data_IF_320756484723
#
_entry.id   IF_320756484723
#
_cell.length_a   1.000
_cell.length_b   1.000
_cell.length_c   1.000
_cell.angle_alpha   90.00
_cell.angle_beta   90.00
_cell.angle_gamma   90.00
#
_symmetry.space_group_name_H-M   'P 1'
#
loop_
_entity.id
_entity.type
_entity.pdbx_description
1 polymer ?
#
# COMPACT_ATOMS: atom_id res chain seq x y z
N UNK A 1 -5.24 -27.00 -0.50
CA UNK A 1 -4.85 -26.06 0.46
C UNK A 1 -5.07 -26.63 1.98
N UNK A 2 -4.30 -27.01 2.87
CA UNK A 2 -3.99 -27.45 3.86
C UNK A 2 -4.90 -26.42 4.65
N UNK A 3 -6.06 -26.20 5.36
CA UNK A 3 -6.38 -25.80 6.77
C UNK A 3 -5.29 -25.27 7.39
N UNK A 4 -5.42 -23.67 7.39
CA UNK A 4 -4.09 -22.94 8.79
C UNK A 4 -4.78 -23.05 9.87
N UNK A 5 -4.42 -24.02 10.82
CA UNK A 5 -5.20 -24.20 12.02
C UNK A 5 -4.51 -23.51 13.18
N UNK A 6 -4.60 -23.11 14.52
CA UNK A 6 -4.30 -22.82 15.24
C UNK A 6 -4.61 -22.97 17.23
N UNK A 7 -3.69 -22.90 17.75
CA UNK A 7 -4.85 -23.23 19.48
C UNK A 7 -4.00 -22.70 20.40
N UNK A 8 -4.74 -21.48 21.17
CA UNK A 8 -3.86 -21.42 22.71
C UNK A 8 -4.18 -22.57 23.33
N UNK A 9 -3.35 -22.65 24.36
CA UNK A 9 -3.27 -23.53 25.68
C UNK A 9 -2.39 -22.91 26.49
N UNK A 10 -2.80 -23.04 27.92
CA UNK A 10 -2.29 -22.52 28.56
C UNK A 10 -0.40 -23.83 29.14
N UNK A 11 -0.19 -22.78 29.57
CA UNK A 11 1.18 -23.97 30.04
C UNK A 11 1.84 -23.24 31.44
N UNK A 12 2.13 -24.16 32.49
CA UNK A 12 3.06 -23.71 33.21
C UNK A 12 4.33 -23.67 33.08
N UNK A 13 5.21 -22.25 33.88
CA UNK A 13 6.17 -22.42 34.15
C UNK A 13 6.94 -23.30 34.39
N UNK A 14 6.49 -24.08 35.12
CA UNK A 14 7.39 -25.67 35.12
C UNK A 14 7.08 -26.65 34.22
N UNK A 15 6.39 -26.61 33.41
CA UNK A 15 5.94 -27.16 31.88
C UNK A 15 7.17 -26.70 31.48
N UNK A 16 7.06 -25.27 31.13
CA UNK A 16 7.79 -24.66 30.30
C UNK A 16 9.00 -25.33 30.15
N UNK A 17 9.68 -24.84 31.67
CA UNK A 17 11.31 -25.38 32.25
C UNK A 17 11.14 -26.55 31.39
N UNK A 18 10.51 -27.74 32.13
CA UNK A 18 10.63 -28.98 32.23
C UNK A 18 11.41 -29.34 30.52
N UNK A 19 10.10 -28.58 29.57
CA UNK A 19 10.16 -28.70 28.05
C UNK A 19 11.67 -28.43 27.30
N UNK A 20 12.32 -27.41 27.96
CA UNK A 20 13.17 -26.33 27.47
C UNK A 20 14.55 -27.56 28.12
N UNK A 21 14.53 -27.86 29.65
CA UNK A 21 15.54 -28.64 29.69
C UNK A 21 16.26 -30.00 29.26
N UNK A 22 14.88 -30.70 28.67
CA UNK A 22 14.57 -31.46 27.45
C UNK A 22 14.60 -31.62 26.23
N UNK A 23 15.22 -29.84 26.15
CA UNK A 23 15.35 -30.26 24.39
C UNK A 23 13.98 -30.25 23.27
N UNK A 24 12.76 -30.03 24.16
CA UNK A 24 11.63 -30.63 23.37
C UNK A 24 11.43 -29.43 23.07
N UNK A 25 11.53 -28.34 23.18
CA UNK A 25 11.46 -26.73 22.47
C UNK A 25 12.60 -26.25 22.25
N UNK A 26 12.59 -25.87 20.54
CA UNK A 26 13.76 -25.72 19.92
C UNK A 26 13.76 -23.72 20.42
N UNK A 27 14.61 -23.55 21.09
CA UNK A 27 14.76 -21.90 21.33
C UNK A 27 15.73 -21.18 20.44
N UNK A 28 16.03 -21.67 19.28
CA UNK A 28 17.37 -20.84 18.49
C UNK A 28 17.37 -21.50 17.06
N UNK A 29 15.88 -21.03 16.17
CA UNK A 29 15.56 -21.09 14.94
C UNK A 29 16.60 -19.87 14.10
N UNK A 30 16.96 -20.69 13.03
CA UNK A 30 17.84 -19.54 12.03
C UNK A 30 17.55 -18.46 11.39
N UNK A 31 16.08 -18.06 11.75
CA UNK A 31 15.67 -16.72 11.43
C UNK A 31 15.70 -16.02 12.75
N UNK A 32 16.05 -16.44 13.59
CA UNK A 32 16.32 -14.94 15.14
C UNK A 32 17.47 -14.72 15.00
N UNK A 33 17.23 -13.37 15.80
CA UNK A 33 18.33 -12.91 16.40
C UNK A 33 19.27 -13.50 17.94
N UNK A 34 20.36 -13.20 17.55
CA UNK A 34 21.00 -13.90 19.03
C UNK A 34 20.72 -12.68 20.38
N UNK A 35 21.05 -13.69 21.54
CA UNK A 35 19.84 -12.92 23.02
C UNK A 35 20.56 -11.69 23.26
N UNK A 36 19.74 -10.95 23.36
CA UNK A 36 20.11 -9.35 23.85
C UNK A 36 19.06 -8.78 25.10
N UNK A 37 18.67 -9.67 25.73
CA UNK A 37 18.26 -8.78 27.16
C UNK A 37 19.20 -9.02 27.89
N UNK A 38 19.12 -8.01 28.69
CA UNK A 38 20.07 -7.23 30.08
C UNK A 38 19.66 -8.22 31.24
N UNK A 39 20.21 -8.20 32.31
CA UNK A 39 20.10 -8.60 33.37
C UNK A 39 19.13 -7.95 34.17
N UNK A 40 18.71 -6.89 33.89
CA UNK A 40 17.50 -5.64 34.72
C UNK A 40 16.13 -5.98 33.80
N UNK A 41 16.61 -6.11 32.74
CA UNK A 41 15.06 -6.69 31.52
C UNK A 41 14.69 -8.46 32.00
N UNK A 42 15.30 -8.94 32.62
CA UNK A 42 15.12 -10.35 32.94
C UNK A 42 14.54 -10.22 34.47
N UNK A 43 15.00 -9.56 35.27
CA UNK A 43 14.31 -9.36 36.34
C UNK A 43 12.99 -8.64 36.43
N UNK A 44 12.81 -7.83 35.74
CA UNK A 44 11.65 -7.19 35.65
C UNK A 44 10.27 -8.35 35.35
N UNK A 45 11.01 -9.31 34.33
CA UNK A 45 9.73 -10.43 33.91
C UNK A 45 9.83 -11.32 35.27
N UNK A 46 10.56 -11.42 35.82
CA UNK A 46 10.30 -12.23 37.30
C UNK A 46 9.57 -11.45 38.13
N UNK A 47 9.78 -10.17 38.41
CA UNK A 47 9.18 -9.86 38.91
C UNK A 47 7.40 -9.40 38.73
N UNK A 48 7.37 -9.05 37.37
CA UNK A 48 5.79 -9.09 36.63
C UNK A 48 5.20 -10.37 37.06
N UNK A 49 5.68 -11.40 36.82
CA UNK A 49 5.78 -12.75 37.18
C UNK A 49 5.06 -13.06 38.68
N UNK A 50 5.55 -12.52 39.53
CA UNK A 50 5.13 -13.07 40.97
C UNK A 50 4.23 -12.15 41.44
N UNK A 51 4.16 -10.55 40.81
CA UNK A 51 3.12 -9.69 40.88
C UNK A 51 1.73 -9.83 40.40
N UNK A 52 1.53 -11.22 39.47
CA UNK A 52 0.49 -11.66 38.77
C UNK A 52 0.44 -10.63 37.32
N UNK A 53 1.48 -9.58 36.91
CA UNK A 53 0.70 -8.81 35.82
C UNK A 53 1.24 -9.60 34.88
N UNK A 54 0.16 -9.20 33.91
CA UNK A 54 0.18 -10.37 32.48
C UNK A 54 1.01 -9.92 31.62
N UNK A 55 1.73 -10.76 30.47
CA UNK A 55 2.75 -10.94 30.11
C UNK A 55 2.02 -10.98 28.69
N UNK A 56 2.53 -10.64 27.68
CA UNK A 56 2.06 -11.07 26.05
C UNK A 56 2.54 -12.07 25.87
N UNK A 57 1.75 -12.70 24.70
CA UNK A 57 1.24 -14.12 24.60
C UNK A 57 2.71 -14.77 24.16
N UNK A 58 2.63 -16.40 24.11
CA UNK A 58 4.27 -16.80 23.76
C UNK A 58 3.46 -17.78 22.31
N UNK A 59 4.72 -17.69 21.00
CA UNK A 59 4.48 -18.58 19.97
C UNK A 59 5.42 -19.68 19.66
N UNK A 60 4.17 -20.69 19.52
CA UNK A 60 5.03 -21.62 18.78
C UNK A 60 4.29 -22.25 17.77
N UNK A 61 5.45 -23.28 17.01
CA UNK A 61 5.02 -24.19 16.39
C UNK A 61 5.26 -24.92 16.14
N UNK A 62 4.05 -25.76 16.16
CA UNK A 62 4.51 -27.52 16.24
C UNK A 62 5.40 -28.14 14.97
N UNK A 63 6.54 -28.68 15.42
CA UNK A 63 7.29 -29.31 14.81
C UNK A 63 7.81 -30.81 14.96
N UNK A 64 8.08 -31.71 14.09
CA UNK A 64 8.00 -33.15 14.49
C UNK A 64 9.49 -33.59 13.97
N UNK A 65 10.24 -32.86 14.32
CA UNK A 65 11.72 -33.17 13.90
C UNK A 65 12.74 -33.23 14.96
N UNK A 66 14.21 -33.85 14.88
CA UNK A 66 15.28 -33.83 15.43
C UNK A 66 15.06 -34.24 17.30
N UNK A 67 13.26 -34.31 17.70
CA UNK A 67 13.39 -34.80 18.93
C UNK A 67 12.67 -33.81 19.81
N UNK A 68 12.52 -32.49 19.03
CA UNK A 68 11.29 -31.31 19.34
C UNK A 68 10.44 -31.42 18.75
N UNK A 69 9.44 -30.73 19.88
CA UNK A 69 7.69 -31.01 19.76
C UNK A 69 7.04 -29.60 19.56
N UNK A 70 8.05 -28.55 19.58
CA UNK A 70 7.54 -27.31 19.17
C UNK A 70 9.01 -26.44 19.05
N UNK A 71 8.81 -25.31 17.99
CA UNK A 71 9.64 -24.21 17.64
C UNK A 71 9.21 -22.80 18.45
N UNK A 72 9.66 -22.07 18.58
CA UNK A 72 9.16 -21.04 19.58
C UNK A 72 9.38 -19.92 18.22
N UNK A 73 8.52 -19.14 17.77
CA UNK A 73 8.22 -18.20 16.96
C UNK A 73 8.25 -16.72 17.67
N UNK A 74 8.10 -16.68 18.75
CA UNK A 74 8.09 -15.62 19.67
C UNK A 74 7.83 -15.83 21.11
N UNK A 75 8.96 -14.77 21.57
CA UNK A 75 8.52 -14.79 23.52
C UNK A 75 10.21 -15.85 24.04
N UNK A 76 11.41 -16.03 22.76
CA UNK A 76 12.34 -16.66 23.03
C UNK A 76 13.18 -16.49 24.69
N UNK A 77 13.56 -14.71 24.33
CA UNK A 77 13.97 -14.18 25.33
C UNK A 77 13.38 -14.29 26.72
N UNK A 78 12.28 -14.23 26.97
CA UNK A 78 11.02 -14.39 28.24
C UNK A 78 11.27 -15.52 28.79
N UNK A 79 11.50 -16.94 28.16
CA UNK A 79 11.86 -18.50 28.04
C UNK A 79 13.03 -18.44 28.78
N UNK A 80 14.34 -17.80 28.14
CA UNK A 80 15.37 -17.84 28.49
C UNK A 80 15.56 -17.27 29.73
N UNK A 81 14.80 -16.28 30.45
CA UNK A 81 14.83 -15.38 31.29
C UNK A 81 14.13 -16.37 32.63
N UNK A 82 13.18 -16.91 32.13
CA UNK A 82 12.32 -17.69 32.98
C UNK A 82 13.50 -19.36 33.55
N UNK A 83 13.89 -19.92 31.93
CA UNK A 83 14.76 -20.88 32.81
C UNK A 83 15.56 -20.44 33.54
N UNK A 84 16.68 -19.46 32.54
CA UNK A 84 17.38 -19.36 33.89
C UNK A 84 17.15 -19.02 35.11
N UNK A 85 16.48 -18.30 35.51
CA UNK A 85 16.12 -18.06 36.89
C UNK A 85 15.60 -19.19 37.45
N UNK A 86 14.53 -20.23 37.43
CA UNK A 86 14.13 -21.12 37.34
C UNK A 86 15.56 -22.29 38.09
N UNK A 87 16.67 -22.09 36.98
CA UNK A 87 18.67 -22.77 36.97
C UNK A 87 18.84 -21.78 38.48
N UNK A 88 18.48 -20.86 38.62
CA UNK A 88 19.05 -20.08 40.04
C UNK A 88 20.29 -19.16 39.35
N UNK A 89 20.27 -18.74 38.42
CA UNK A 89 21.28 -17.78 37.54
C UNK A 89 21.52 -17.09 37.72
N UNK A 90 20.20 -15.66 37.88
CA UNK A 90 20.43 -14.72 38.32
C UNK A 90 19.30 -14.33 39.54
N UNK A 91 19.72 -13.33 40.62
CA UNK A 91 18.42 -12.90 41.79
C UNK A 91 17.63 -11.47 41.07
N UNK A 92 16.57 -11.82 41.65
CA UNK A 92 15.58 -10.46 41.55
C UNK A 92 16.44 -9.13 41.69
N UNK A 93 16.14 -7.97 41.68
CA UNK A 93 17.01 -6.58 41.32
C UNK A 93 16.98 -6.46 42.94
N UNK A 94 18.00 -5.71 43.56
CA UNK A 94 18.19 -5.51 44.61
C UNK A 94 16.99 -4.36 45.86
N UNK A 95 16.38 -3.66 44.28
CA UNK A 95 15.31 -2.81 44.72
C UNK A 95 13.97 -3.46 44.51
N UNK A 96 13.80 -4.55 44.37
CA UNK A 96 12.30 -5.19 44.77
C UNK A 96 11.95 -4.95 45.68
N UNK A 97 10.80 -4.42 45.32
CA UNK A 97 9.50 -4.26 46.62
C UNK A 97 9.32 -5.58 47.43
N UNK A 98 8.59 -5.87 48.58
CA UNK A 98 7.83 -7.09 49.44
C UNK A 98 6.88 -7.36 48.34
N UNK A 99 6.77 -9.19 48.05
CA UNK A 99 5.83 -9.31 47.07
C UNK A 99 5.14 -10.43 48.58
N UNK A 100 3.73 -10.54 48.44
CA UNK A 100 2.74 -11.22 49.20
C UNK A 100 3.28 -11.23 50.96
N UNK A 101 4.31 -10.09 51.64
CA UNK A 101 4.63 -9.66 51.99
C UNK A 101 5.75 -10.70 52.98
N UNK A 102 6.05 -10.87 51.53
CA UNK A 102 8.13 -11.55 51.70
C UNK A 102 9.17 -10.54 50.98
N UNK A 103 9.71 -10.38 51.88
CA UNK A 103 11.06 -9.99 51.31
C UNK A 103 11.71 -10.71 50.33
N UNK A 104 11.75 -10.06 48.59
CA UNK A 104 12.35 -10.80 47.71
C UNK A 104 13.64 -10.24 46.93
N UNK A 105 14.15 -8.90 47.37
CA UNK A 105 15.19 -8.17 46.97
C UNK A 105 16.38 -8.92 47.03
N UNK A 106 17.24 -8.89 45.92
CA UNK A 106 18.43 -9.60 45.76
C UNK A 106 18.23 -11.22 45.89
N UNK A 107 17.01 -11.82 46.15
CA UNK A 107 16.99 -12.97 46.17
C UNK A 107 17.11 -14.07 44.80
N UNK A 108 17.52 -15.37 44.65
CA UNK A 108 17.40 -16.06 43.88
C UNK A 108 16.43 -16.92 43.93
N UNK A 109 15.86 -17.89 42.65
CA UNK A 109 14.78 -18.83 42.89
C UNK A 109 14.69 -19.86 44.28
N UNK A 110 15.78 -20.19 44.86
CA UNK A 110 16.37 -21.17 45.74
C UNK A 110 16.07 -20.69 46.87
N UNK A 111 16.03 -19.56 46.82
CA UNK A 111 16.30 -18.38 48.45
C UNK A 111 14.61 -17.54 48.90
N UNK A 112 13.84 -17.26 47.32
CA UNK A 112 12.50 -17.34 47.73
C UNK A 112 11.51 -17.95 48.72
N UNK A 113 10.82 -17.35 49.40
CA UNK A 113 9.86 -17.76 49.99
C UNK A 113 9.30 -19.47 49.59
N UNK A 114 8.36 -20.33 49.86
CA UNK A 114 8.26 -21.34 49.67
C UNK A 114 6.94 -21.66 49.07
N UNK A 115 6.27 -20.33 49.37
CA UNK A 115 4.87 -19.78 48.70
C UNK A 115 5.17 -19.30 47.32
N UNK A 116 6.08 -18.28 47.28
CA UNK A 116 6.74 -17.61 46.21
C UNK A 116 7.10 -18.31 44.85
N UNK A 117 8.03 -19.23 45.46
CA UNK A 117 8.57 -20.78 44.49
C UNK A 117 7.18 -21.44 43.84
N UNK A 118 6.50 -21.86 44.67
CA UNK A 118 4.96 -22.46 44.12
C UNK A 118 4.08 -21.80 43.30
N UNK A 119 4.37 -20.02 43.84
CA UNK A 119 3.48 -19.16 43.01
C UNK A 119 4.07 -19.32 41.31
N UNK A 120 5.02 -19.02 41.58
CA UNK A 120 6.05 -18.94 40.05
C UNK A 120 5.38 -20.23 39.16
N UNK A 121 6.16 -21.15 39.79
CA UNK A 121 5.78 -22.55 39.04
C UNK A 121 4.78 -22.98 38.63
N UNK A 122 3.57 -22.56 39.18
CA UNK A 122 2.40 -22.72 38.81
C UNK A 122 1.53 -21.58 37.90
N UNK A 123 2.57 -20.72 37.78
CA UNK A 123 1.60 -19.36 36.97
C UNK A 123 1.48 -20.06 35.34
N UNK A 124 0.31 -19.85 34.87
CA UNK A 124 -0.18 -20.05 33.80
C UNK A 124 0.00 -19.21 32.48
N UNK A 125 0.86 -19.55 31.75
CA UNK A 125 0.86 -18.78 30.38
C UNK A 125 0.62 -18.98 29.23
N UNK A 126 -0.16 -18.43 28.53
CA UNK A 126 -0.92 -18.20 27.00
C UNK A 126 0.24 -18.48 25.72
N UNK A 127 0.29 -19.83 25.26
CA UNK A 127 0.80 -20.37 24.41
C UNK A 127 0.23 -20.44 23.08
N UNK A 128 0.22 -19.62 22.08
CA UNK A 128 -0.53 -19.77 20.68
C UNK A 128 0.37 -20.61 19.66
N UNK A 129 -0.10 -21.86 19.87
CA UNK A 129 0.83 -23.32 19.03
C UNK A 129 -0.27 -23.25 17.49
N UNK A 130 0.36 -22.64 16.68
CA UNK A 130 0.43 -23.01 14.90
C UNK A 130 0.66 -24.40 14.55
N UNK A 131 -0.02 -25.01 14.37
CA UNK A 131 -0.13 -26.39 13.65
C UNK A 131 0.24 -26.55 12.20
N UNK A 132 0.14 -27.73 11.61
CA UNK A 132 1.35 -27.90 10.42
C UNK A 132 1.02 -27.89 9.11
N UNK A 133 -0.58 -26.90 9.16
CA UNK A 133 -0.62 -25.99 7.99
C UNK A 133 0.00 -24.66 7.67
N UNK A 134 0.89 -24.17 8.43
CA UNK A 134 1.71 -22.88 8.46
C UNK A 134 2.99 -23.30 7.77
N UNK A 135 3.49 -22.55 6.27
CA UNK A 135 4.32 -22.99 5.64
C UNK A 135 5.23 -22.06 6.81
N UNK A 136 6.91 -22.39 6.03
CA UNK A 136 7.58 -21.45 6.69
C UNK A 136 8.11 -19.87 6.04
N UNK A 137 7.45 -19.94 5.19
CA UNK A 137 6.85 -18.06 4.57
C UNK A 137 6.14 -17.55 5.74
N UNK A 138 4.99 -18.35 5.87
CA UNK A 138 3.76 -18.10 6.91
C UNK A 138 4.39 -17.67 8.30
N UNK A 139 5.38 -18.48 9.09
CA UNK A 139 6.07 -18.37 10.68
C UNK A 139 7.09 -17.02 10.35
N UNK A 140 7.96 -17.05 9.04
CA UNK A 140 8.33 -15.37 9.04
C UNK A 140 7.58 -14.68 9.25
N UNK A 141 6.64 -14.81 8.43
CA UNK A 141 5.53 -13.33 8.14
C UNK A 141 5.10 -13.03 9.69
N UNK A 142 4.70 -13.98 10.26
CA UNK A 142 4.28 -14.07 11.63
C UNK A 142 5.42 -13.62 12.60
N UNK A 143 6.11 -13.99 12.79
CA UNK A 143 7.52 -13.26 13.57
C UNK A 143 7.90 -12.07 13.27
N UNK A 144 8.09 -11.42 11.91
CA UNK A 144 8.22 -10.50 11.66
C UNK A 144 7.38 -9.08 11.87
N UNK A 145 5.67 -9.64 12.43
CA UNK A 145 4.42 -8.91 13.12
C UNK A 145 4.81 -8.67 14.66
N UNK A 146 5.33 -9.75 14.91
CA UNK A 146 5.33 -9.65 16.30
C UNK A 146 6.55 -8.69 17.09
N UNK A 147 7.57 -9.11 16.64
CA UNK A 147 9.29 -7.96 17.33
C UNK A 147 8.88 -6.72 16.81
N UNK A 148 7.77 -6.16 15.82
CA UNK A 148 8.25 -4.71 15.55
C UNK A 148 7.38 -3.87 16.31
N UNK A 149 7.97 -3.63 17.15
CA UNK A 149 7.71 -2.10 17.59
C UNK A 149 7.75 -0.79 16.12
N UNK A 150 6.70 -0.98 15.78
CA UNK A 150 6.96 -0.45 14.25
C UNK A 150 7.47 -1.15 13.18
N UNK A 151 6.82 -2.33 12.53
CA UNK A 151 7.19 -2.81 11.22
C UNK A 151 7.53 -2.23 10.02
N UNK A 152 8.56 -2.39 9.36
CA UNK A 152 8.69 -2.28 7.68
C UNK A 152 7.68 -1.97 7.28
N UNK A 153 6.87 -1.19 6.93
CA UNK A 153 5.63 -0.89 6.18
C UNK A 153 5.64 -1.59 4.78
N UNK A 154 4.42 -1.63 4.54
CA UNK A 154 4.24 -1.85 3.02
C UNK A 154 5.54 -0.86 2.08
N UNK A 155 5.29 0.13 1.86
CA UNK A 155 6.46 0.45 1.14
C UNK A 155 8.18 0.43 1.09
N UNK A 156 8.21 0.55 3.05
CA UNK A 156 9.59 0.18 3.24
C UNK A 156 9.96 -0.97 2.52
N UNK A 157 8.94 -2.33 2.75
CA UNK A 157 9.37 -3.62 2.02
C UNK A 157 9.58 -3.54 0.91
N UNK A 158 8.91 -3.02 0.07
CA UNK A 158 9.07 -2.65 -1.58
C UNK A 158 9.99 -2.21 -1.75
N UNK A 159 10.37 -0.84 -1.31
CA UNK A 159 12.23 -0.59 -1.52
C UNK A 159 13.31 -1.28 -1.38
N UNK A 160 12.78 -2.39 -0.82
CA UNK A 160 14.17 -3.34 -0.29
C UNK A 160 13.84 -4.14 -1.69
N UNK A 161 12.85 -4.60 -2.60
CA UNK A 161 12.82 -5.10 -3.64
C UNK A 161 13.77 -5.00 -5.03
N UNK A 162 14.51 -5.55 -5.70
CA UNK A 162 15.49 -5.29 -6.73
C UNK A 162 14.43 -5.20 -7.85
N UNK A 163 15.36 -4.56 -9.03
CA UNK A 163 14.66 -4.04 -10.11
C UNK A 163 14.80 -2.27 -10.28
N UNK A 164 13.93 -1.75 -11.26
CA UNK A 164 14.21 -0.21 -11.28
C UNK A 164 13.10 0.02 -11.36
N UNK A 165 11.41 -0.64 -10.65
CA UNK A 165 10.45 0.00 -10.36
C UNK A 165 10.67 0.67 -9.16
N UNK A 166 11.35 0.41 -8.58
CA UNK A 166 11.50 1.39 -7.04
C UNK A 166 12.52 2.69 -7.68
N UNK A 167 13.12 2.90 -8.67
CA UNK A 167 13.74 4.08 -9.25
C UNK A 167 12.62 4.88 -9.34
N UNK A 168 11.59 4.53 -10.38
CA UNK A 168 10.69 4.90 -11.01
C UNK A 168 9.99 5.43 -9.74
N UNK A 169 9.28 4.64 -8.88
CA UNK A 169 8.90 5.19 -7.81
C UNK A 169 8.53 6.70 -6.96
N UNK A 170 9.78 6.37 -6.71
CA UNK A 170 10.88 7.63 -6.10
C UNK A 170 10.74 8.73 -7.04
N UNK A 171 11.09 8.47 -8.29
CA UNK A 171 11.49 9.52 -9.12
C UNK A 171 9.97 10.34 -9.17
N UNK A 172 8.93 9.49 -9.59
CA UNK A 172 7.55 9.93 -9.34
C UNK A 172 6.83 10.59 -7.95
N UNK A 173 7.49 10.10 -7.09
CA UNK A 173 6.87 10.39 -5.70
C UNK A 173 7.98 11.90 -5.09
N UNK A 174 8.78 12.02 -5.91
CA UNK A 174 9.61 13.31 -6.12
C UNK A 174 8.98 14.39 -6.46
N UNK A 175 7.72 14.24 -6.99
CA UNK A 175 7.04 15.13 -8.03
C UNK A 175 6.33 16.19 -7.20
N UNK A 176 6.09 17.50 -7.53
CA UNK A 176 5.14 18.95 -7.14
C UNK A 176 3.86 18.53 -6.07
N UNK A 177 3.00 17.51 -6.95
CA UNK A 177 2.20 17.28 -6.21
C UNK A 177 2.09 16.40 -4.92
N UNK A 178 3.14 16.03 -4.52
CA UNK A 178 3.46 15.19 -3.38
C UNK A 178 4.09 16.39 -2.43
N UNK A 179 4.16 17.92 -2.64
CA UNK A 179 4.70 18.93 -1.54
C UNK A 179 3.17 19.24 -0.65
N UNK A 180 3.45 20.07 0.32
CA UNK A 180 2.45 20.27 1.55
C UNK A 180 1.31 21.18 0.62
N UNK A 181 1.67 21.85 -0.47
CA UNK A 181 1.30 22.87 -1.23
C UNK A 181 -0.03 21.90 -1.91
N UNK A 182 -0.03 20.81 -2.23
CA UNK A 182 -1.32 19.85 -2.16
C UNK A 182 -1.81 18.87 -1.20
N UNK A 183 -0.70 18.07 -0.94
CA UNK A 183 -1.07 17.12 0.05
C UNK A 183 -1.12 17.48 1.82
N UNK A 184 -2.67 16.82 2.19
CA UNK A 184 -2.93 16.97 3.63
C UNK A 184 -1.86 15.64 4.46
N UNK A 185 -1.13 15.06 3.57
CA UNK A 185 -0.60 14.33 4.95
C UNK A 185 1.56 14.39 4.04
N UNK A 186 2.28 14.04 5.63
CA UNK A 186 3.80 14.09 4.90
C UNK A 186 4.04 12.96 4.47
N UNK A 187 5.38 13.07 3.59
CA UNK A 187 5.91 11.77 3.33
C UNK A 187 6.97 10.76 4.53
N UNK A 188 6.59 10.76 5.51
CA UNK A 188 6.55 10.30 6.67
C UNK A 188 6.83 8.90 6.01
N UNK A 189 7.61 7.94 6.47
CA UNK A 189 7.96 6.66 6.17
C UNK A 189 7.30 6.10 5.20
N UNK A 190 7.57 6.84 3.54
CA UNK A 190 7.43 6.54 2.34
C UNK A 190 5.98 6.70 1.68
N UNK A 191 5.10 7.55 2.51
CA UNK A 191 3.52 7.73 1.94
C UNK A 191 3.43 7.87 0.74
N UNK A 192 4.49 8.71 0.44
CA UNK A 192 3.87 9.38 -1.36
C UNK A 192 4.49 8.32 -1.83
N UNK A 193 5.38 7.03 -1.69
CA UNK A 193 6.20 6.09 -2.64
C UNK A 193 4.28 4.90 -2.69
N UNK A 194 4.19 4.73 -1.34
CA UNK A 194 3.22 4.13 -1.09
C UNK A 194 1.73 4.64 -2.63
N UNK A 195 1.64 5.48 -2.34
CA UNK A 195 0.38 5.74 -2.78
C UNK A 195 0.76 6.07 -4.25
N UNK A 196 2.31 6.29 -5.04
CA UNK A 196 2.78 6.27 -6.31
C UNK A 196 2.87 4.77 -6.77
N UNK A 197 3.06 3.89 -5.67
CA UNK A 197 3.24 2.43 -6.13
C UNK A 197 1.78 1.84 -6.44
N UNK A 198 0.63 2.39 -5.79
CA UNK A 198 -0.47 1.74 -6.10
C UNK A 198 -0.97 2.57 -6.99
N UNK A 199 -1.14 3.79 -7.39
CA UNK A 199 -1.17 4.30 -8.47
C UNK A 199 -0.73 3.83 -9.83
N UNK A 200 0.83 4.06 -9.95
CA UNK A 200 1.66 2.76 -11.01
C UNK A 200 1.20 1.32 -11.35
N UNK A 201 0.77 1.07 -10.05
CA UNK A 201 0.38 -0.42 -10.75
C UNK A 201 -1.57 -0.55 -11.35
N UNK A 202 -2.73 0.44 -10.62
CA UNK A 202 -3.59 0.53 -11.70
C UNK A 202 -3.25 0.93 -12.69
N UNK A 203 -1.88 1.87 -13.39
CA UNK A 203 -1.85 2.28 -14.43
C UNK A 203 -1.45 1.24 -15.51
N UNK A 204 -0.31 0.24 -15.09
CA UNK A 204 0.12 -0.53 -15.48
C UNK A 204 -1.21 -1.97 -15.83
N UNK A 205 -1.93 -2.39 -14.81
CA UNK A 205 -2.41 -3.20 -15.41
C UNK A 205 -4.73 -2.57 -15.92
N UNK A 206 -4.35 -1.38 -16.35
CA UNK A 206 -5.50 -0.54 -16.92
C UNK A 206 -6.76 -0.64 -16.32
N UNK A 207 -6.85 -0.84 -15.37
CA UNK A 207 -8.13 -1.76 -14.44
C UNK A 207 -7.82 -1.17 -13.00
N UNK A 208 -9.10 -1.05 -12.13
CA UNK A 208 -9.12 -1.15 -10.89
C UNK A 208 -8.86 -2.77 -10.16
N UNK A 209 -7.55 -3.51 -9.81
CA UNK A 209 -7.13 -4.47 -9.42
C UNK A 209 -7.23 -4.23 -7.51
N UNK A 210 -6.72 -5.34 -7.24
CA UNK A 210 -6.32 -5.14 -5.57
C UNK A 210 -4.97 -4.86 -5.72
N UNK A 211 -5.00 -4.01 -5.06
CA UNK A 211 -3.81 -3.00 -4.13
C UNK A 211 -2.79 -3.61 -3.18
N UNK A 212 -2.93 -4.73 -2.97
CA UNK A 212 -2.62 -5.06 -1.49
C UNK A 212 -1.05 -5.82 -1.89
N UNK A 213 -0.36 -5.39 -0.66
CA UNK A 213 1.21 -5.74 -0.19
C UNK A 213 1.73 -6.80 -1.34
N UNK A 214 1.12 -7.80 -1.46
CA UNK A 214 1.32 -9.45 -2.21
C UNK A 214 1.23 -9.08 -3.61
N UNK A 215 0.07 -8.05 -4.16
CA UNK A 215 -0.49 -7.83 -5.22
C UNK A 215 1.12 -6.98 -5.92
N UNK A 216 0.99 -5.98 -5.65
CA UNK A 216 2.48 -4.64 -5.44
C UNK A 216 3.68 -6.00 -5.51
N UNK A 217 4.01 -6.31 -4.69
CA UNK A 217 5.10 -7.29 -4.55
C UNK A 217 5.42 -7.85 -5.86
N UNK A 218 4.24 -8.88 -6.31
CA UNK A 218 4.40 -9.15 -7.97
C UNK A 218 4.26 -8.44 -8.75
N UNK A 219 3.61 -7.40 -8.97
CA UNK A 219 3.91 -6.32 -10.33
C UNK A 219 5.48 -5.76 -9.95
N UNK A 220 6.33 -5.36 -8.98
CA UNK A 220 7.42 -5.33 -8.90
C UNK A 220 8.44 -6.38 -9.26
N UNK A 221 8.10 -7.53 -9.35
CA UNK A 221 8.76 -8.56 -10.00
C UNK A 221 8.80 -8.71 -11.21
N UNK A 222 7.40 -8.46 -11.44
CA UNK A 222 7.14 -8.76 -13.10
C UNK A 222 7.89 -7.46 -14.00
N UNK A 223 7.77 -6.24 -13.62
CA UNK A 223 8.28 -4.93 -14.32
C UNK A 223 9.85 -4.34 -13.53
N UNK A 224 10.61 -5.57 -13.57
CA UNK A 224 12.10 -5.08 -12.44
C UNK A 224 12.38 -4.17 -14.04
N UNK A 225 12.60 -3.94 -15.26
CA UNK A 225 13.46 -3.09 -16.22
C UNK A 225 12.43 -1.93 -16.72
N UNK A 226 11.76 -2.18 -16.05
CA UNK A 226 10.50 -0.71 -16.25
C UNK A 226 10.91 0.75 -16.07
N UNK A 227 11.05 1.35 -16.97
CA UNK A 227 11.25 3.01 -17.49
C UNK A 227 10.68 3.93 -17.00
N UNK A 228 10.83 4.87 -16.30
CA UNK A 228 10.19 6.39 -16.92
C UNK A 228 9.27 6.89 -17.95
N UNK A 229 9.90 6.61 -19.08
CA UNK A 229 10.04 6.96 -20.35
C UNK A 229 8.42 5.42 -20.77
N UNK A 230 8.47 4.75 -19.97
CA UNK A 230 7.26 3.91 -20.62
C UNK A 230 6.06 3.99 -20.92
N UNK A 231 5.08 3.47 -21.22
CA UNK A 231 3.42 4.44 -21.48
C UNK A 231 2.52 4.32 -19.97
N UNK A 232 3.06 3.13 -18.83
CA UNK A 232 2.26 3.35 -17.81
C UNK A 232 2.89 4.70 -17.07
N UNK A 233 4.29 4.75 -16.25
CA UNK A 233 4.72 5.50 -16.07
C UNK A 233 4.76 7.05 -16.51
N UNK A 234 5.31 6.91 -17.88
CA UNK A 234 4.63 8.91 -18.78
C UNK A 234 3.41 9.00 -18.48
N UNK A 235 2.06 8.12 -18.35
CA UNK A 235 0.74 8.29 -18.35
C UNK A 235 0.41 8.66 -17.18
N UNK A 236 0.92 7.64 -15.82
CA UNK A 236 0.78 8.20 -14.79
C UNK A 236 1.43 9.83 -14.21
N UNK A 237 2.82 10.15 -14.91
CA UNK A 237 3.17 11.49 -14.68
C UNK A 237 2.67 12.70 -15.31
N UNK A 238 2.18 12.00 -16.43
CA UNK A 238 1.20 13.02 -17.00
C UNK A 238 0.42 13.57 -16.54
N UNK A 239 -0.49 12.42 -15.79
CA UNK A 239 -1.78 13.14 -15.07
C UNK A 239 -1.35 13.50 -13.24
N UNK A 240 -0.17 13.11 -13.18
CA UNK A 240 0.17 14.20 -11.96
C UNK A 240 0.39 15.68 -12.22
N UNK A 241 1.17 16.05 -13.47
CA UNK A 241 1.02 17.20 -13.93
C UNK A 241 0.22 18.30 -13.96
N UNK A 242 -1.12 17.03 -14.67
CA UNK A 242 -2.05 17.52 -15.02
C UNK A 242 -2.76 18.15 -13.61
N UNK A 243 -3.04 17.47 -12.66
CA UNK A 243 -3.34 17.62 -11.15
C UNK A 243 -2.42 18.63 -10.36
N UNK A 244 -1.53 18.84 -10.85
CA UNK A 244 -1.10 20.21 -10.44
C UNK A 244 -1.03 21.57 -10.99
N UNK A 245 -1.34 21.80 -12.49
CA UNK A 245 -1.97 22.76 -13.50
C UNK A 245 -3.12 22.83 -12.91
N UNK A 246 -4.08 21.77 -12.30
CA UNK A 246 -5.95 21.79 -12.27
C UNK A 246 -5.74 22.86 -10.76
N UNK A 247 -4.91 22.25 -9.98
CA UNK A 247 -5.26 23.57 -8.02
C UNK A 247 -4.33 24.38 -8.24
N UNK A 248 -2.98 24.40 -9.20
CA UNK A 248 -2.15 25.63 -8.88
C UNK A 248 -2.60 26.88 -8.61
N UNK A 249 -2.40 27.93 -7.78
CA UNK A 249 -2.81 29.20 -7.73
C UNK A 249 -4.88 29.13 -7.39
N UNK A 250 -5.08 27.46 -7.23
CA UNK A 250 -6.57 27.93 -6.74
C UNK A 250 -6.26 27.85 -5.31
N UNK A 251 -7.78 27.34 -4.49
CA UNK A 251 -7.70 26.44 -3.10
C UNK A 251 -6.98 25.23 -3.11
N UNK A 252 -5.99 25.35 -1.53
CA UNK A 252 -5.42 23.78 -1.58
C UNK A 252 -5.92 22.65 -1.48
N UNK A 253 -5.74 21.38 -2.35
CA UNK A 253 -7.07 20.59 -2.15
C UNK A 253 -6.83 19.99 -1.08
N UNK A 254 -5.69 19.67 -0.17
CA UNK A 254 -5.19 19.17 1.04
C UNK A 254 -5.61 17.26 0.84
N UNK A 255 -4.92 17.07 -0.40
CA UNK A 255 -5.53 15.71 -0.79
C UNK A 255 -4.68 14.79 0.15
N UNK A 256 -5.66 13.70 0.83
CA UNK A 256 -5.62 12.87 1.14
C UNK A 256 -4.98 11.08 0.51
N UNK A 257 -4.28 10.67 1.65
CA UNK A 257 -3.27 9.48 0.52
C UNK A 257 -4.86 9.05 -0.57
N UNK A 258 -5.81 8.21 0.23
CA UNK A 258 -7.04 7.79 -0.57
C UNK A 258 -7.11 8.78 -1.60
N UNK A 259 -7.53 10.31 -1.59
CA UNK A 259 -7.73 10.96 -2.62
C UNK A 259 -6.99 11.02 -3.71
N UNK A 260 -5.24 11.07 -3.46
CA UNK A 260 -4.17 10.53 -4.70
C UNK A 260 -4.68 9.48 -5.13
N UNK A 261 -4.78 8.22 -4.59
CA UNK A 261 -4.68 7.12 -5.34
C UNK A 261 -6.37 7.23 -6.37
N UNK A 262 -7.41 7.45 -5.66
CA UNK A 262 -8.15 7.96 -6.30
C UNK A 262 -8.28 8.66 -7.81
N UNK A 263 -7.89 10.19 -7.32
CA UNK A 263 -7.62 10.87 -8.07
C UNK A 263 -6.56 11.08 -9.46
N UNK A 264 -5.40 10.27 -9.02
CA UNK A 264 -4.75 10.07 -9.99
C UNK A 264 -5.24 9.42 -10.73
N UNK A 265 -5.84 7.78 -10.48
CA UNK A 265 -6.48 6.98 -11.61
C UNK A 265 -7.66 7.62 -11.81
N UNK A 266 -8.19 8.42 -11.76
CA UNK A 266 -9.26 8.98 -12.24
C UNK A 266 -8.75 9.67 -13.43
N UNK A 267 -7.77 10.79 -13.15
CA UNK A 267 -7.42 11.46 -14.11
C UNK A 267 -6.55 10.90 -15.50
N UNK A 268 -5.74 9.55 -15.08
CA UNK A 268 -5.72 9.09 -15.99
C UNK A 268 -6.51 8.36 -16.80
N UNK A 269 -7.29 7.74 -16.57
CA UNK A 269 -8.84 7.70 -17.48
C UNK A 269 -9.64 8.43 -17.96
N UNK A 270 -9.42 9.61 -17.46
CA UNK A 270 -10.42 10.82 -17.97
C UNK A 270 -9.14 11.30 -19.02
N UNK A 271 -8.11 11.02 -18.75
CA UNK A 271 -7.68 11.77 -19.96
C UNK A 271 -6.99 10.55 -20.82
N UNK A 272 -7.39 9.43 -20.89
CA UNK A 272 -7.64 8.40 -21.84
C UNK A 272 -8.56 8.64 -22.39
N UNK A 273 -10.04 8.59 -22.12
CA UNK A 273 -11.37 8.44 -22.65
C UNK A 273 -12.01 9.86 -22.74
N UNK A 274 -11.00 10.96 -22.76
CA UNK A 274 -11.91 12.56 -22.74
C UNK A 274 -11.09 13.70 -22.61
N UNK A 275 -11.26 14.94 -23.75
CA UNK A 275 -10.23 15.86 -23.47
C UNK A 275 -10.22 16.58 -22.20
N UNK A 276 -10.36 16.14 -21.15
CA UNK A 276 -10.05 16.64 -19.99
C UNK A 276 -9.00 17.38 -19.72
N UNK A 277 -8.03 17.29 -20.59
CA UNK A 277 -6.54 17.98 -20.90
C UNK A 277 -6.65 19.68 -21.26
N UNK A 278 -7.98 20.05 -21.65
CA UNK A 278 -8.36 21.19 -21.64
C UNK A 278 -9.12 21.69 -20.63
N UNK A 279 -9.04 21.42 -19.51
CA UNK A 279 -10.08 21.72 -18.74
C UNK A 279 -9.79 21.75 -17.08
N UNK A 280 -8.70 22.13 -16.93
CA UNK A 280 -7.80 21.68 -15.43
C UNK A 280 -8.89 22.67 -14.64
N UNK A 281 -9.45 23.95 -14.81
CA UNK A 281 -9.62 24.56 -13.48
C UNK A 281 -11.13 24.41 -13.19
N UNK A 282 -11.81 23.57 -14.01
CA UNK A 282 -12.84 23.46 -14.39
C UNK A 282 -12.85 22.36 -13.36
N UNK A 283 -11.86 21.17 -13.55
CA UNK A 283 -12.06 19.96 -13.07
C UNK A 283 -11.78 20.21 -11.70
N UNK A 284 -10.71 21.21 -11.30
CA UNK A 284 -10.46 21.12 -9.82
C UNK A 284 -11.57 22.18 -8.91
N UNK A 285 -12.65 23.03 -9.64
CA UNK A 285 -13.55 23.78 -8.78
C UNK A 285 -14.90 22.32 -8.48
N UNK A 286 -14.92 21.48 -9.51
CA UNK A 286 -15.95 20.46 -9.75
C UNK A 286 -15.18 19.52 -8.67
N UNK A 287 -14.07 19.00 -8.48
CA UNK A 287 -13.69 18.34 -6.94
C UNK A 287 -13.62 18.80 -5.83
N UNK A 288 -13.27 20.06 -5.87
CA UNK A 288 -13.58 20.66 -4.70
C UNK A 288 -15.11 20.72 -4.18
N UNK A 289 -15.74 21.23 -5.10
CA UNK A 289 -17.28 21.44 -4.75
C UNK A 289 -17.74 20.24 -4.57
N UNK A 290 -17.33 19.16 -5.00
CA UNK A 290 -17.52 17.47 -4.25
C UNK A 290 -17.36 17.05 -3.00
N UNK A 291 -15.85 17.47 -2.67
CA UNK A 291 -15.29 17.51 -1.23
C UNK A 291 -16.18 18.48 -0.54
N UNK A 292 -16.56 19.75 -0.52
CA UNK A 292 -16.80 20.43 0.30
C UNK A 292 -18.46 19.61 1.00
N UNK A 293 -19.39 19.44 -0.87
CA UNK A 293 -20.56 18.35 -0.19
C UNK A 293 -20.33 17.20 0.96
N UNK A 294 -19.19 16.46 0.41
CA UNK A 294 -19.03 15.39 1.29
C UNK A 294 -18.69 15.89 2.65
N UNK A 295 -17.68 16.65 3.13
CA UNK A 295 -17.12 17.09 4.36
C UNK A 295 -18.88 17.70 4.82
N UNK A 296 -19.31 18.55 4.43
CA UNK A 296 -20.59 19.21 5.04
C UNK A 296 -21.73 17.75 5.27
N UNK A 297 -21.81 16.73 4.41
CA UNK A 297 -22.35 15.53 4.51
C UNK A 297 -22.36 15.27 5.72
N UNK A 298 -21.13 14.95 6.43
CA UNK A 298 -20.17 14.01 7.14
C UNK A 298 -20.69 14.82 8.86
N UNK A 299 -20.96 16.03 8.73
CA UNK A 299 -21.67 17.50 9.59
C UNK A 299 -22.87 17.39 9.89
N UNK A 300 -23.90 16.09 9.41
CA UNK A 300 -25.02 16.29 9.43
C UNK A 300 -25.46 15.11 10.02
N UNK A 301 -27.14 14.97 10.65
CA UNK A 301 -27.30 14.22 11.34
C UNK A 301 -27.36 12.44 10.46
N UNK A 302 -27.22 11.60 10.72
CA UNK A 302 -27.09 10.38 10.00
C UNK A 302 -28.47 10.61 9.04
N UNK A 303 -29.77 10.51 9.77
CA UNK A 303 -31.06 10.45 8.59
C UNK A 303 -31.24 11.72 7.86
N UNK A 304 -30.03 12.84 7.62
CA UNK A 304 -29.93 13.98 7.00
C UNK A 304 -28.85 13.60 5.80
N UNK A 305 -28.20 12.97 6.57
CA UNK A 305 -27.03 12.57 4.98
C UNK A 305 -27.43 11.80 3.70
N UNK A 306 -27.01 12.31 2.92
CA UNK A 306 -26.78 11.29 1.35
C UNK A 306 -26.16 10.63 1.49
N UNK A 307 -26.70 9.15 1.36
CA UNK A 307 -26.68 7.55 1.56
C UNK A 307 -25.40 7.82 0.19
N UNK A 308 -25.15 8.20 -1.04
CA UNK A 308 -23.95 8.08 -1.68
C UNK A 308 -22.90 8.38 -1.25
N UNK A 309 -22.60 9.94 -0.21
CA UNK A 309 -21.66 10.46 0.12
C UNK A 309 -21.30 10.10 1.43
N UNK A 310 -22.23 9.58 2.12
CA UNK A 310 -21.86 8.47 3.34
C UNK A 310 -21.27 7.13 3.10
N UNK A 311 -21.66 6.74 1.50
CA UNK A 311 -21.07 5.52 1.26
C UNK A 311 -19.68 5.68 0.60
N UNK A 312 -19.73 6.75 0.21
CA UNK A 312 -17.86 7.27 -0.51
C UNK A 312 -17.26 7.44 0.94
N UNK A 313 -17.50 8.02 1.88
CA UNK A 313 -16.94 8.06 2.97
C UNK A 313 -16.63 6.87 3.32
N UNK A 314 -17.54 6.02 3.84
CA UNK A 314 -17.15 4.85 4.25
C UNK A 314 -15.86 3.94 3.51
N UNK A 315 -16.27 3.67 1.49
CA UNK A 315 -15.36 3.18 1.13
C UNK A 315 -13.93 4.03 1.04
N UNK A 316 -14.17 5.37 1.42
CA UNK A 316 -12.37 6.10 1.42
C UNK A 316 -11.77 5.08 2.76
N UNK A 317 -12.10 4.25 3.87
CA UNK A 317 -11.33 3.81 4.48
C UNK A 317 -10.99 2.49 4.56
N UNK A 318 -11.40 2.13 3.03
CA UNK A 318 -10.47 0.58 2.68
C UNK A 318 -10.21 0.86 1.57
N UNK A 319 -9.20 -0.55 0.66
CA UNK A 319 -8.31 -0.84 0.45
C UNK A 319 -9.05 -2.07 -0.97
N UNK A 320 -9.98 -2.45 -0.77
CA UNK A 320 -10.91 -3.73 -1.37
C UNK A 320 -10.97 -3.28 -2.28
N UNK A 321 -10.61 -4.19 -3.78
CA UNK A 321 -11.44 -3.60 -5.27
C UNK A 321 -12.46 -2.44 -5.37
N UNK A 322 -13.88 -3.51 -4.44
CA UNK A 322 -15.32 -2.75 -5.00
C UNK A 322 -15.22 -1.40 -4.41
N UNK A 323 -14.47 -1.24 -3.51
CA UNK A 323 -14.23 -0.09 -2.47
C UNK A 323 -13.74 1.39 -4.07
N UNK A 324 -12.58 0.37 -3.76
CA UNK A 324 -11.87 1.10 -5.23
C UNK A 324 -12.59 1.51 -6.48
N UNK A 325 -13.73 1.00 -6.90
CA UNK A 325 -14.36 0.59 -7.72
C UNK A 325 -15.85 1.86 -8.00
N UNK A 326 -16.47 1.57 -6.41
CA UNK A 326 -17.51 2.50 -6.13
C UNK A 326 -16.82 3.97 -5.83
N UNK A 327 -15.73 4.29 -5.22
CA UNK A 327 -15.21 5.65 -5.24
C UNK A 327 -15.08 6.41 -6.58
N UNK A 328 -14.18 5.30 -7.87
CA UNK A 328 -13.92 6.04 -9.10
C UNK A 328 -15.04 6.06 -9.88
N UNK A 329 -16.19 5.01 -9.95
CA UNK A 329 -17.55 5.25 -10.34
C UNK A 329 -18.22 6.63 -10.24
N UNK A 330 -18.14 7.10 -8.58
CA UNK A 330 -18.64 7.90 -8.05
C UNK A 330 -18.21 9.19 -8.23
N UNK A 331 -16.75 9.66 -8.06
CA UNK A 331 -16.12 10.23 -8.81
C UNK A 331 -15.76 10.74 -10.29
N UNK A 332 -16.08 10.21 -11.28
CA UNK A 332 -16.25 10.07 -12.33
C UNK A 332 -17.46 10.73 -13.20
N UNK A 333 -18.32 10.03 -12.55
CA UNK A 333 -19.83 10.67 -12.50
C UNK A 333 -19.68 12.10 -11.98
N UNK A 334 -19.50 12.29 -10.51
CA UNK A 334 -19.66 13.52 -10.19
C UNK A 334 -18.83 14.78 -11.51
N UNK A 335 -17.82 14.44 -11.75
CA UNK A 335 -17.01 15.49 -12.11
C UNK A 335 -17.42 15.65 -14.12
N UNK A 336 -18.08 14.52 -14.39
CA UNK A 336 -18.81 14.52 -15.88
C UNK A 336 -19.74 15.21 -15.55
N UNK A 337 -20.51 15.15 -14.56
CA UNK A 337 -21.87 15.75 -14.70
C UNK A 337 -21.90 17.04 -13.89
N UNK A 338 -20.55 17.54 -13.60
CA UNK A 338 -20.46 18.92 -13.11
C UNK A 338 -19.42 20.20 -14.36
N UNK A 339 -18.94 18.91 -15.62
CA UNK A 339 -18.01 19.35 -16.72
C UNK A 339 -19.02 18.73 -17.80
N UNK A 340 -19.81 19.49 -17.97
CA UNK A 340 -20.62 18.77 -19.82
C UNK A 340 -19.69 18.78 -20.73
N UNK A 341 -18.98 19.85 -20.62
CA UNK A 341 -18.17 20.46 -21.88
C UNK A 341 -17.03 18.73 -22.02
N UNK A 342 -16.98 17.79 -21.31
CA UNK A 342 -16.20 16.97 -21.71
C UNK A 342 -16.56 15.71 -22.92
N UNK A 343 -15.99 16.46 -23.89
CA UNK A 343 -16.03 15.17 -25.18
C UNK A 343 -15.81 13.82 -24.76
N UNK A 344 -16.31 12.85 -24.91
CA UNK A 344 -15.52 11.56 -24.99
C UNK A 344 -14.62 11.08 -26.09
N UNK A 345 -13.50 10.92 -26.58
CA UNK A 345 -13.17 10.25 -27.43
C UNK A 345 -13.38 9.04 -28.14
N UNK A 346 -12.85 9.28 -29.25
CA UNK A 346 -13.26 7.95 -30.39
C UNK A 346 -11.82 7.24 -30.13
N UNK A 347 -12.94 5.69 -29.82
CA UNK A 347 -11.31 4.44 -29.58
C UNK A 347 -10.77 4.46 -30.54
N UNK A 348 -10.96 4.44 -31.57
CA UNK A 348 -9.50 4.26 -32.97
C UNK A 348 -9.13 5.63 -33.52
N UNK A 349 -8.47 5.88 -32.40
CA UNK A 349 -7.15 7.23 -33.01
C UNK A 349 -7.00 7.16 -34.19
N UNK A 350 -6.79 6.68 -35.21
CA UNK A 350 -6.01 6.07 -36.32
C UNK A 350 -7.54 6.17 -37.74
N UNK A 351 -6.79 6.69 -38.51
CA UNK A 351 -8.09 6.59 -39.85
C UNK A 351 -7.52 5.36 -40.21
N UNK A 352 -8.52 4.49 -40.88
CA UNK A 352 -8.34 3.20 -41.44
C UNK A 352 -7.53 3.70 -42.90
N UNK A 353 -7.65 2.79 -44.02
CA UNK A 353 -6.67 2.98 -45.03
C UNK A 353 -7.96 3.19 -46.13
N UNK A 354 -9.19 2.83 -45.98
CA UNK A 354 -10.61 3.70 -46.59
C UNK A 354 -10.48 5.03 -45.88
N UNK A 355 -10.55 5.35 -45.42
CA UNK A 355 -10.85 6.60 -44.79
C UNK A 355 -9.96 7.31 -44.93
N UNK A 356 -8.30 7.16 -44.61
CA UNK A 356 -7.27 7.61 -45.52
C UNK A 356 -7.36 8.37 -46.69
N UNK A 357 -7.57 6.60 -47.63
CA UNK A 357 -7.83 7.55 -49.16
C UNK A 357 -8.88 8.11 -49.74
N UNK A 358 -9.97 8.05 -49.08
CA UNK A 358 -11.43 9.31 -49.09
C UNK A 358 -10.79 10.33 -48.82
N UNK A 359 -9.51 10.86 -47.79
CA UNK A 359 -9.80 11.97 -47.26
C UNK A 359 -8.68 12.32 -48.54
N UNK A 360 -7.99 11.68 -48.73
CA UNK A 360 -6.89 12.13 -50.09
C UNK A 360 -7.43 12.49 -51.05
N UNK A 361 -8.42 11.50 -51.75
CA UNK A 361 -9.58 11.86 -52.62
C UNK A 361 -10.27 13.17 -52.50
N UNK A 362 -10.41 13.67 -51.60
CA UNK A 362 -11.63 14.79 -51.29
C UNK A 362 -10.75 16.05 -51.52
N UNK A 363 -9.41 15.43 -50.54
CA UNK A 363 -8.55 16.78 -50.99
C UNK A 363 -7.72 17.17 -52.12
N UNK A 364 -7.86 16.14 -53.01
CA UNK A 364 -7.49 16.01 -53.93
C UNK A 364 -5.52 15.61 -54.42
N UNK A 365 -5.06 15.13 -53.00
CA UNK A 365 -3.75 14.92 -52.68
C UNK A 365 -3.09 16.38 -52.61
N UNK A 366 -4.32 17.30 -52.15
CA UNK A 366 -3.55 18.50 -51.87
C UNK A 366 -3.01 18.58 -50.05
N UNK A 367 -2.05 19.42 -49.57
CA UNK A 367 -1.82 19.62 -48.61
C UNK A 367 -2.77 20.74 -47.63
N UNK A 368 -3.79 20.14 -46.85
CA UNK A 368 -4.95 21.17 -46.85
C UNK A 368 -3.85 22.78 -45.48
N UNK A 369 -2.50 23.02 -45.37
CA UNK A 369 -2.13 23.73 -44.39
C UNK A 369 -0.78 24.80 -45.59
N UNK A 370 -0.30 23.98 -46.49
CA UNK A 370 0.41 24.86 -47.26
C UNK A 370 0.36 25.11 -49.05
N UNK A 371 -1.13 23.94 -49.39
CA UNK A 371 -1.25 24.12 -50.96
C UNK A 371 -0.35 23.57 -51.46
N UNK A 372 0.77 22.89 -51.31
CA UNK A 372 1.38 21.43 -51.93
C UNK A 372 1.20 20.26 -52.36
N UNK A 373 1.26 20.06 -53.66
CA UNK A 373 0.80 18.55 -53.80
C UNK A 373 1.53 17.26 -53.00
N UNK A 374 0.70 16.43 -52.44
CA UNK A 374 1.05 15.56 -51.97
C UNK A 374 1.10 14.16 -52.71
N UNK A 375 2.04 13.44 -52.47
CA UNK A 375 2.04 12.05 -53.55
C UNK A 375 0.90 10.96 -52.49
N UNK A 376 0.41 10.15 -52.82
CA UNK A 376 -0.29 8.98 -52.13
C UNK A 376 0.54 7.94 -51.28
N UNK A 377 1.59 7.88 -51.78
CA UNK A 377 2.43 7.44 -50.67
C UNK A 377 3.33 8.22 -49.67
N UNK A 378 2.68 9.08 -49.93
CA UNK A 378 3.92 10.47 -48.97
C UNK A 378 2.53 11.73 -48.46
N UNK A 379 2.30 11.16 -47.48
CA UNK A 379 0.79 12.21 -47.05
C UNK A 379 0.25 11.80 -45.37
N UNK A 380 0.06 12.51 -44.81
CA UNK A 380 -0.36 11.85 -43.52
C UNK A 380 -2.01 12.61 -43.27
N UNK A 381 -2.71 11.91 -42.48
CA UNK A 381 -4.62 12.03 -42.58
C UNK A 381 -4.29 12.33 -41.04
N UNK A 382 -4.20 13.52 -41.21
CA UNK A 382 -4.39 14.07 -39.50
C UNK A 382 -5.62 15.10 -39.53
N UNK A 383 -6.01 15.04 -38.30
CA UNK A 383 -7.69 15.32 -37.45
C UNK A 383 -7.20 16.88 -37.84
N UNK A 384 -8.69 17.84 -38.21
CA UNK A 384 -8.69 19.19 -38.57
C UNK A 384 -8.82 19.64 -37.22
N UNK A 385 -9.62 18.85 -36.35
CA UNK A 385 -10.37 19.40 -34.72
C UNK A 385 -9.43 17.92 -33.96
N UNK A 386 -8.16 18.31 -33.19
CA UNK A 386 -7.40 17.05 -32.74
C UNK A 386 -8.07 16.03 -32.15
N UNK A 387 -7.36 14.83 -32.21
CA UNK A 387 -7.99 13.76 -31.17
C UNK A 387 -8.00 13.74 -30.01
N UNK A 388 -6.74 14.28 -29.52
CA UNK A 388 -6.62 14.57 -28.23
C UNK A 388 -7.89 16.02 -27.72
N UNK A 389 -8.37 16.70 -28.38
CA UNK A 389 -9.02 17.91 -28.06
C UNK A 389 -10.98 17.00 -28.47
N UNK A 390 -11.02 16.24 -28.64
CA UNK A 390 -11.84 15.13 -28.91
C UNK A 390 -13.02 15.71 -30.04
N UNK A 391 -11.94 15.75 -31.08
CA UNK A 391 -12.57 15.72 -32.60
C UNK A 391 -12.37 14.36 -33.13
N UNK A 392 -13.67 13.81 -33.52
CA UNK A 392 -13.71 12.82 -34.02
C UNK A 392 -13.40 11.80 -35.76
N UNK A 393 -12.76 10.70 -34.76
CA UNK A 393 -11.77 10.12 -36.62
C UNK A 393 -12.98 9.85 -37.46
N UNK A 394 -13.51 10.95 -38.20
CA UNK A 394 -14.30 10.61 -39.47
C UNK A 394 -13.78 11.40 -40.66
N UNK A 395 -14.22 10.96 -41.73
CA UNK A 395 -13.14 11.08 -43.00
C UNK A 395 -13.82 13.00 -43.12
N UNK A 396 -15.01 13.97 -42.89
CA UNK A 396 -14.89 14.92 -42.71
C UNK A 396 -14.06 15.77 -41.71
N UNK A 397 -13.74 15.62 -40.94
CA UNK A 397 -12.23 16.00 -39.58
C UNK A 397 -11.42 15.12 -40.17
N UNK A 398 -11.07 14.72 -40.87
CA UNK A 398 -9.60 14.25 -41.34
C UNK A 398 -8.99 15.57 -42.54
N UNK A 399 -7.99 15.73 -42.29
CA UNK A 399 -7.49 16.24 -43.63
C UNK A 399 -5.80 16.06 -44.20
N UNK A 400 -5.76 16.49 -45.25
CA UNK A 400 -4.22 15.80 -46.01
C UNK A 400 -3.38 17.03 -45.20
N UNK A 401 -2.44 16.45 -44.75
CA UNK A 401 -0.56 17.12 -44.57
C UNK A 401 -0.18 16.52 -45.36
N UNK A 402 1.28 17.41 -45.73
CA UNK A 402 2.79 16.82 -46.13
C UNK A 402 3.34 16.75 -44.87
N UNK A 403 4.35 15.72 -44.95
CA UNK A 403 5.06 15.66 -43.67
C UNK A 403 5.74 17.28 -43.10
N UNK A 404 6.08 17.84 -43.71
CA UNK A 404 6.38 19.04 -43.00
C UNK A 404 5.32 19.87 -42.20
N UNK A 405 3.85 19.80 -42.75
CA UNK A 405 3.30 20.43 -41.83
C UNK A 405 2.64 19.93 -40.66
N UNK A 406 2.53 18.52 -40.92
CA UNK A 406 2.46 17.24 -40.17
C UNK A 406 3.33 17.59 -38.85
N UNK A 407 4.38 17.23 -39.18
CA UNK A 407 5.82 18.06 -38.04
C UNK A 407 5.96 19.15 -37.23
N UNK A 408 5.25 20.34 -38.12
CA UNK A 408 5.15 21.62 -36.93
C UNK A 408 3.51 21.34 -36.30
N UNK A 409 2.59 20.84 -36.94
CA UNK A 409 1.52 20.80 -36.32
C UNK A 409 1.57 19.54 -34.84
N UNK A 410 2.50 18.49 -34.95
CA UNK A 410 2.69 17.81 -33.94
C UNK A 410 3.45 18.24 -32.40
N UNK A 411 4.46 19.57 -33.19
CA UNK A 411 5.43 20.44 -31.83
C UNK A 411 4.27 21.44 -31.21
N UNK A 412 3.60 21.65 -31.46
CA UNK A 412 2.61 22.42 -30.88
C UNK A 412 1.48 22.08 -29.89
#
# INVERSE_FOLDING_TARGET
MTRREKHTKPFTIANLGFLIDTKKVWLNPTYQREAVWTRSQKQLLIDSLLQDIDIPKLYFRSVDTDGYHYEVVDGQQRLRAISEFLGNDYPLADEADAIDSHKVAGQRMRELHHELQMKLQNTQLDVCVLQSGYSDDDIEEIFLRLQNGTPLNAAEKRRALAGNMRHVVEELAAHDLFSTDFCGFTGKRFAYEDAVAKLLHLTIEGQITDIKHSTLKRTYEANKTIKATDPAPAALKSALNYLVKAFKGGPNPKLKKFSIVSLGHLVVDLREKYNVGDYPKEFAAAYLAFEERRISNDDLEEHLQDPRLSAYTSAARADRVQDLEFRHETLRREIVAMLPELVRKDEERMFSEDQRQAIFLRDKGVCQQCGQNCKDSLFHADHIVPWSKGGKTKISNGQVLCPACNAKKGAG
#
